data_IF_039952793429
#
_entry.id   IF_039952793429
#
_cell.length_a   1.000
_cell.length_b   1.000
_cell.length_c   1.000
_cell.angle_alpha   90.00
_cell.angle_beta   90.00
_cell.angle_gamma   90.00
#
_symmetry.space_group_name_H-M   'P 1'
#
loop_
_entity.id
_entity.type
_entity.pdbx_description
1 polymer ?
#
# COMPACT_ATOMS: atom_id res chain seq x y z
N UNK A 1 -6.79 -11.83 4.06
CA UNK A 1 -6.49 -11.16 5.06
C UNK A 1 -7.26 -9.57 4.77
N UNK A 2 -8.13 -9.20 5.52
CA UNK A 2 -9.33 -8.08 5.04
C UNK A 2 -8.28 -6.70 4.68
N UNK A 3 -7.05 -6.70 6.06
CA UNK A 3 -6.48 -5.68 5.65
C UNK A 3 -5.17 -5.23 4.94
N UNK A 4 -5.00 -6.21 4.64
CA UNK A 4 -4.25 -6.12 3.32
C UNK A 4 -4.99 -6.25 2.15
N UNK A 5 -5.87 -6.54 1.83
CA UNK A 5 -7.01 -5.97 0.73
C UNK A 5 -7.45 -4.66 1.01
N UNK A 6 -7.56 -4.25 1.52
CA UNK A 6 -8.15 -2.73 1.89
C UNK A 6 -7.00 -1.87 1.31
N UNK A 7 -5.60 -2.34 1.80
CA UNK A 7 -4.60 -1.80 1.22
C UNK A 7 -4.28 -1.46 -0.25
N UNK A 8 -4.92 -2.80 -0.70
CA UNK A 8 -4.45 -3.10 -2.22
C UNK A 8 -5.60 -2.02 -2.99
N UNK A 9 -6.62 -2.12 -2.17
CA UNK A 9 -7.67 -1.66 -3.32
C UNK A 9 -7.65 0.24 -2.77
N UNK A 10 -7.06 0.50 -2.18
CA UNK A 10 -6.43 2.14 -1.78
C UNK A 10 -5.78 2.12 -2.89
N UNK A 11 -4.70 1.39 -3.07
CA UNK A 11 -3.82 2.24 -3.78
C UNK A 11 -4.09 1.95 -5.60
N UNK A 12 -4.95 0.64 -5.27
CA UNK A 12 -5.71 0.68 -7.11
C UNK A 12 -5.98 1.81 -7.34
N UNK A 13 -7.17 2.54 -6.41
CA UNK A 13 -7.80 4.05 -6.47
C UNK A 13 -7.24 4.97 -6.66
N UNK A 14 -6.08 5.13 -5.41
CA UNK A 14 -5.14 6.42 -5.84
C UNK A 14 -3.78 5.06 -5.17
N UNK A 15 -3.44 5.49 -6.90
CA UNK A 15 -2.02 5.07 -6.77
C UNK A 15 -0.46 6.04 -6.31
N UNK A 16 -0.79 7.18 -5.78
CA UNK A 16 -0.08 7.97 -5.58
C UNK A 16 -0.30 8.74 -3.98
N UNK A 17 -1.66 7.58 -3.16
CA UNK A 17 -1.20 8.12 -1.99
C UNK A 17 -0.29 7.87 -1.35
N UNK A 18 -0.24 8.36 0.26
CA UNK A 18 1.22 8.04 0.94
C UNK A 18 0.58 7.00 2.01
N UNK A 19 1.47 6.81 2.96
CA UNK A 19 1.25 5.84 3.93
C UNK A 19 0.31 6.66 5.01
N UNK A 20 1.10 7.58 5.40
CA UNK A 20 0.33 9.11 6.12
C UNK A 20 -1.37 8.86 5.79
N UNK A 21 -1.55 9.32 4.18
CA UNK A 21 -3.05 9.35 3.68
C UNK A 21 -3.68 7.97 4.00
N UNK A 22 -3.26 7.16 3.44
CA UNK A 22 -3.60 5.69 3.89
C UNK A 22 -4.34 5.64 4.96
N UNK A 23 -3.12 5.94 6.55
CA UNK A 23 -3.59 5.79 7.73
C UNK A 23 -4.75 6.62 8.05
N UNK A 24 -4.80 7.70 7.46
CA UNK A 24 -5.83 8.59 7.55
C UNK A 24 -7.28 7.64 7.44
N UNK A 25 -7.36 7.99 5.90
CA UNK A 25 -8.42 7.16 5.34
C UNK A 25 -8.60 5.93 5.79
N UNK A 26 -8.23 4.72 6.29
CA UNK A 26 -8.37 3.86 7.02
C UNK A 26 -8.70 3.94 8.67
N UNK A 27 -8.20 4.89 8.74
CA UNK A 27 -8.29 4.97 10.48
C UNK A 27 -7.19 4.14 11.39
N UNK A 28 -6.07 3.64 10.84
CA UNK A 28 -5.15 3.31 11.62
C UNK A 28 -4.37 3.80 11.62
N UNK A 29 -3.81 3.70 12.40
CA UNK A 29 -2.34 3.91 13.64
C UNK A 29 -1.25 3.83 12.16
N UNK A 30 0.40 4.29 11.77
CA UNK A 30 0.97 4.76 10.80
C UNK A 30 1.15 3.51 11.05
N UNK A 31 1.60 2.95 12.08
CA UNK A 31 2.51 1.71 12.47
C UNK A 31 2.13 0.83 11.87
N UNK A 32 0.84 0.60 11.31
CA UNK A 32 0.00 -0.55 11.18
C UNK A 32 0.08 -0.72 9.70
N UNK A 33 -0.04 0.74 9.15
CA UNK A 33 0.30 0.99 7.64
C UNK A 33 1.51 0.50 7.16
N UNK A 34 2.20 0.70 7.98
CA UNK A 34 3.63 0.78 7.46
C UNK A 34 3.85 -0.93 7.50
N UNK A 35 3.79 -1.81 8.68
CA UNK A 35 3.53 -2.92 8.91
C UNK A 35 3.02 -4.15 7.46
N UNK A 36 1.84 -3.43 7.54
CA UNK A 36 0.98 -4.05 6.13
C UNK A 36 1.25 -4.03 4.98
N UNK A 37 2.52 -2.81 5.09
CA UNK A 37 2.80 -2.40 3.33
C UNK A 37 4.28 -3.36 3.30
N UNK A 38 4.82 -3.35 4.66
CA UNK A 38 6.27 -4.07 3.91
C UNK A 38 6.18 -5.66 4.05
N UNK A 39 4.79 -6.01 4.59
CA UNK A 39 4.67 -7.40 4.53
C UNK A 39 4.32 -7.93 2.97
N UNK A 40 3.20 -6.74 2.23
CA UNK A 40 2.78 -7.13 1.21
C UNK A 40 3.91 -6.40 -0.03
N UNK A 41 4.66 -6.02 0.32
CA UNK A 41 6.21 -6.21 -0.79
C UNK A 41 6.95 -7.49 -0.27
N UNK A 42 7.28 -7.62 0.47
CA UNK A 42 7.79 -9.16 1.11
C UNK A 42 7.17 -9.78 0.20
N UNK A 43 6.05 -10.01 -0.21
CA UNK A 43 5.32 -11.17 -1.59
C UNK A 43 5.19 -10.79 -2.46
N UNK A 44 5.51 -9.75 -2.60
CA UNK A 44 5.59 -9.46 -4.07
C UNK A 44 4.34 -9.03 -4.57
N UNK A 45 3.44 -8.34 -3.96
CA UNK A 45 1.91 -8.16 -4.00
C UNK A 45 1.93 -6.20 -4.50
N UNK A 46 2.94 -5.74 -3.95
CA UNK A 46 2.96 -4.68 -3.95
C UNK A 46 4.48 -4.03 -4.04
N UNK A 47 4.45 -2.88 -5.04
CA UNK A 47 6.01 -2.31 -4.77
C UNK A 47 5.93 -0.51 -5.08
N UNK A 48 6.97 0.20 -4.99
CA UNK A 48 6.37 0.98 -5.04
C UNK A 48 8.13 1.92 -6.31
N UNK A 49 7.39 2.58 -7.32
CA UNK A 49 8.05 3.49 -8.25
C UNK A 49 8.39 4.37 -8.17
N UNK A 50 9.72 4.91 -8.26
CA UNK A 50 10.04 6.50 -8.02
C UNK A 50 10.40 7.09 -7.32
N UNK A 51 10.65 8.28 -6.77
CA UNK A 51 11.50 8.70 -5.58
C UNK A 51 10.39 8.69 -4.06
N UNK A 52 10.98 8.81 -3.29
CA UNK A 52 10.23 8.53 -1.77
C UNK A 52 9.09 9.55 -2.04
N UNK A 53 9.17 10.88 -2.79
CA UNK A 53 8.02 11.93 -2.28
C UNK A 53 7.28 12.25 -3.78
N UNK A 54 7.59 11.60 -4.63
CA UNK A 54 6.70 11.03 -5.90
C UNK A 54 6.62 9.36 -6.64
N UNK A 55 6.94 8.93 -5.79
CA UNK A 55 6.52 7.47 -5.88
C UNK A 55 5.16 7.51 -6.06
N UNK A 56 4.96 6.43 -6.49
CA UNK A 56 3.91 5.33 -7.32
C UNK A 56 3.92 4.45 -6.76
N UNK A 57 2.40 3.92 -6.68
CA UNK A 57 2.34 2.32 -5.87
C UNK A 57 1.55 1.59 -7.28
N UNK A 58 2.55 0.45 -7.12
CA UNK A 58 2.12 -0.58 -7.94
C UNK A 58 1.75 -2.03 -7.54
N UNK A 59 0.53 -2.70 -8.10
CA UNK A 59 0.07 -3.77 -7.59
C UNK A 59 0.91 -4.91 -8.14
N UNK A 60 1.46 -5.52 -8.11
CA UNK A 60 2.09 -6.82 -8.46
C UNK A 60 1.43 -7.97 -8.97
N UNK A 61 0.38 -8.05 -8.19
CA UNK A 61 -0.07 -9.52 -8.39
C UNK A 61 -0.52 -9.92 -9.34
N UNK A 62 -0.14 -11.30 -9.64
CA UNK A 62 -0.51 -12.17 -10.84
C UNK A 62 -1.47 -13.20 -10.15
N UNK A 63 -2.50 -13.16 -10.93
CA UNK A 63 -3.22 -13.94 -10.21
C UNK A 63 -2.92 -14.76 -10.38
N UNK A 64 -2.52 -15.83 -10.56
CA UNK A 64 -2.37 -16.49 -11.19
C UNK A 64 -3.03 -17.52 -11.01
#
# INVERSE_FOLDING_TARGET
MRKKIEILNLVRMQPLITQKKMANVLEWNLASVKYYITKLKEKKYLTRQGSNQKGKWMILTKRD
#
